data_IF_163484351591
#
_entry.id   IF_163484351591
#
_cell.length_a   1.000
_cell.length_b   1.000
_cell.length_c   1.000
_cell.angle_alpha   90.00
_cell.angle_beta   90.00
_cell.angle_gamma   90.00
#
_symmetry.space_group_name_H-M   'P 1'
#
loop_
_entity.id
_entity.type
_entity.pdbx_description
1 polymer ?
#
# COMPACT_ATOMS: atom_id res chain seq x y z
N UNK A 1 -24.67 15.41 23.41
CA UNK A 1 -23.32 14.79 22.27
C UNK A 1 -24.93 14.50 21.47
N UNK A 2 -25.33 14.60 20.30
CA UNK A 2 -26.10 13.84 19.36
C UNK A 2 -26.12 12.62 18.69
N UNK A 3 -26.89 11.73 18.66
CA UNK A 3 -26.40 10.30 17.64
C UNK A 3 -25.96 10.73 16.49
N UNK A 4 -26.98 12.03 15.79
CA UNK A 4 -26.80 12.21 14.35
C UNK A 4 -25.66 13.47 14.01
N UNK A 5 -25.25 14.02 15.00
CA UNK A 5 -23.56 14.55 14.91
C UNK A 5 -22.37 13.79 15.20
N UNK A 6 -22.77 12.17 15.43
CA UNK A 6 -21.58 11.75 15.71
C UNK A 6 -21.53 10.38 14.46
N UNK A 7 -22.60 10.44 13.66
CA UNK A 7 -22.60 9.96 12.62
C UNK A 7 -22.18 10.74 11.43
N UNK A 8 -22.73 11.92 11.49
CA UNK A 8 -22.14 13.04 10.74
C UNK A 8 -20.92 13.09 10.72
N UNK A 9 -20.17 13.35 11.86
CA UNK A 9 -18.61 13.00 12.45
C UNK A 9 -17.59 12.15 11.68
N UNK A 10 -18.21 10.51 11.80
CA UNK A 10 -18.18 9.19 11.35
C UNK A 10 -18.07 9.35 9.91
N UNK A 11 -18.72 10.03 8.94
CA UNK A 11 -19.18 10.01 7.67
C UNK A 11 -18.33 10.95 7.19
N UNK A 12 -17.81 11.68 7.64
CA UNK A 12 -16.81 13.17 7.46
C UNK A 12 -15.70 12.40 7.61
N UNK A 13 -15.26 11.34 8.85
CA UNK A 13 -13.95 10.87 8.67
C UNK A 13 -13.60 9.62 7.65
N UNK A 14 -14.78 9.36 7.05
CA UNK A 14 -15.01 8.01 5.58
C UNK A 14 -14.71 8.91 4.41
N UNK A 15 -15.00 9.91 4.70
CA UNK A 15 -15.03 10.56 3.20
C UNK A 15 -13.13 11.19 2.27
N UNK A 16 -12.47 10.67 2.85
CA UNK A 16 -11.43 10.80 2.84
C UNK A 16 -10.56 8.99 1.91
N UNK A 17 -11.35 8.45 1.41
CA UNK A 17 -11.00 6.84 0.53
C UNK A 17 -9.88 7.23 -0.44
N UNK A 18 -10.07 8.65 -1.17
CA UNK A 18 -9.15 9.19 -1.90
C UNK A 18 -7.75 8.93 -1.85
N UNK A 19 -7.57 9.68 -0.74
CA UNK A 19 -5.98 9.70 0.04
C UNK A 19 -5.42 8.39 0.78
N UNK A 20 -6.26 7.34 0.89
CA UNK A 20 -5.75 6.09 1.75
C UNK A 20 -5.34 5.06 0.27
N UNK A 21 -6.43 5.85 -1.11
CA UNK A 21 -6.04 4.87 -2.31
C UNK A 21 -5.05 5.37 -3.04
N UNK A 22 -4.79 6.65 -2.76
CA UNK A 22 -2.78 7.30 -3.65
C UNK A 22 -2.49 6.54 -2.51
N UNK A 23 -2.25 5.88 -1.19
CA UNK A 23 -0.99 5.67 -0.64
C UNK A 23 -0.98 4.01 -1.06
N UNK A 24 -1.89 3.52 -0.97
CA UNK A 24 -2.11 2.17 -1.81
C UNK A 24 -1.51 1.52 -2.97
N UNK A 25 -2.02 2.90 -4.03
CA UNK A 25 -1.12 3.07 -5.27
C UNK A 25 -0.11 3.08 -5.57
N UNK A 26 0.58 4.19 -4.80
CA UNK A 26 2.33 4.42 -4.44
C UNK A 26 2.72 3.36 -3.66
N UNK A 27 2.31 2.58 -3.26
CA UNK A 27 3.28 1.70 -2.35
C UNK A 27 3.42 0.40 -3.63
N UNK A 28 2.17 0.16 -3.83
CA UNK A 28 1.80 -0.67 -5.69
C UNK A 28 2.86 -0.46 -6.67
N UNK A 29 3.03 0.67 -6.89
CA UNK A 29 4.15 0.90 -7.94
C UNK A 29 5.61 1.37 -6.97
N UNK A 30 6.15 1.58 -6.13
CA UNK A 30 7.26 1.19 -5.14
C UNK A 30 7.83 -0.42 -5.16
N UNK A 31 6.61 -1.11 -4.62
CA UNK A 31 6.95 -2.73 -4.79
C UNK A 31 6.69 -3.27 -5.92
N UNK A 32 6.46 -2.59 -7.29
CA UNK A 32 6.53 -3.18 -8.13
C UNK A 32 8.10 -2.60 -9.09
N UNK A 33 8.68 -1.45 -8.55
CA UNK A 33 9.76 -1.28 -8.84
C UNK A 33 11.07 -2.01 -8.32
N UNK A 34 10.65 -2.30 -7.11
CA UNK A 34 11.97 -3.30 -6.04
C UNK A 34 11.45 -4.42 -7.24
N UNK A 35 10.22 -5.30 -7.13
CA UNK A 35 10.41 -6.22 -8.10
C UNK A 35 10.98 -6.47 -9.66
N UNK A 36 10.90 -5.81 -10.53
CA UNK A 36 11.49 -4.91 -11.08
C UNK A 36 12.72 -5.33 -11.52
N UNK A 37 13.21 -4.48 -10.80
CA UNK A 37 15.22 -4.70 -9.70
C UNK A 37 15.63 -5.57 -9.48
N UNK A 38 14.66 -6.57 -9.29
CA UNK A 38 15.23 -8.26 -8.81
C UNK A 38 15.45 -8.77 -9.83
N UNK A 39 14.21 -8.91 -10.63
CA UNK A 39 14.01 -9.64 -11.91
C UNK A 39 15.11 -9.50 -12.66
N UNK A 40 14.90 -7.89 -12.78
CA UNK A 40 16.21 -7.30 -14.18
C UNK A 40 17.71 -7.89 -13.50
N UNK A 41 17.79 -7.85 -11.74
CA UNK A 41 19.61 -8.40 -11.64
C UNK A 41 19.11 -9.77 -11.82
N UNK A 42 18.34 -10.64 -11.40
CA UNK A 42 18.34 -11.92 -11.87
C UNK A 42 18.52 -12.34 -13.02
N UNK A 43 18.03 -11.71 -14.43
CA UNK A 43 17.90 -11.86 -15.89
C UNK A 43 18.58 -11.53 -16.82
N UNK A 44 18.93 -10.28 -16.55
CA UNK A 44 19.75 -9.37 -17.27
C UNK A 44 21.02 -9.33 -17.06
N UNK A 45 21.69 -9.69 -15.33
CA UNK A 45 23.22 -9.51 -15.00
C UNK A 45 23.57 -10.74 -15.14
N UNK A 46 24.94 -11.30 -15.57
CA UNK A 46 25.63 -12.26 -15.45
C UNK A 46 26.10 -12.02 -13.63
N UNK A 47 25.67 -13.85 -13.26
CA UNK A 47 26.42 -13.83 -12.26
C UNK A 47 27.41 -13.16 -11.56
N UNK A 48 27.57 -12.01 -10.44
CA UNK A 48 28.40 -11.23 -9.74
C UNK A 48 27.57 -10.55 -8.34
N UNK A 49 28.82 -9.97 -8.15
CA UNK A 49 28.63 -9.34 -6.94
C UNK A 49 28.22 -7.55 -6.75
N UNK A 50 27.63 -7.31 -7.92
CA UNK A 50 26.98 -6.26 -8.65
C UNK A 50 25.71 -6.79 -8.82
N UNK A 51 25.23 -7.99 -9.14
CA UNK A 51 23.76 -8.64 -9.20
C UNK A 51 23.07 -8.73 -7.76
N UNK A 52 24.18 -9.42 -7.12
CA UNK A 52 23.61 -9.73 -5.78
C UNK A 52 23.09 -8.20 -5.07
N UNK A 53 23.58 -7.34 -5.05
CA UNK A 53 23.59 -6.10 -4.58
C UNK A 53 22.41 -5.37 -5.24
N UNK A 54 22.44 -5.63 -6.51
CA UNK A 54 20.93 -4.92 -6.97
C UNK A 54 19.85 -5.62 -6.35
N UNK A 55 20.00 -6.76 -6.66
CA UNK A 55 18.38 -7.96 -6.13
C UNK A 55 18.13 -7.68 -4.30
N UNK A 56 19.26 -7.23 -3.66
CA UNK A 56 18.99 -7.38 -2.67
C UNK A 56 18.54 -5.55 -2.08
N UNK A 57 19.32 -5.12 -2.85
CA UNK A 57 18.61 -3.30 -2.88
C UNK A 57 17.11 -3.40 -3.59
N UNK A 58 16.80 -3.98 -4.56
CA UNK A 58 15.42 -4.37 -5.01
C UNK A 58 14.31 -4.88 -4.04
N UNK A 59 14.81 -5.88 -3.05
CA UNK A 59 14.45 -6.85 -2.27
C UNK A 59 13.82 -5.39 -1.24
N UNK A 60 14.66 -4.79 -0.72
CA UNK A 60 14.34 -3.46 0.66
C UNK A 60 13.50 -2.56 -0.04
N UNK A 61 13.63 -2.35 -1.31
CA UNK A 61 12.60 -1.42 -1.66
C UNK A 61 11.16 -2.26 -1.79
N UNK A 62 11.07 -3.39 -2.46
CA UNK A 62 10.08 -3.86 -2.47
C UNK A 62 9.22 -4.29 -1.12
N UNK A 63 10.11 -4.42 -0.38
CA UNK A 63 9.59 -4.76 0.91
C UNK A 63 9.16 -3.68 1.80
N UNK A 64 9.55 -2.66 1.58
CA UNK A 64 9.12 -1.03 1.67
C UNK A 64 7.57 -0.68 1.16
N UNK A 65 7.14 -1.04 -0.11
CA UNK A 65 6.80 -1.04 -0.60
C UNK A 65 5.11 -1.68 -0.48
N UNK A 66 5.54 -2.95 0.16
CA UNK A 66 4.42 -3.82 0.85
C UNK A 66 3.88 -3.30 1.90
N UNK A 67 5.18 -2.86 2.71
CA UNK A 67 4.74 -2.02 4.40
C UNK A 67 3.77 -0.81 3.91
N UNK A 68 3.94 -0.16 2.53
CA UNK A 68 2.83 1.38 2.39
C UNK A 68 1.68 0.32 1.80
N UNK A 69 1.61 -0.21 1.09
CA UNK A 69 0.90 -0.83 0.18
C UNK A 69 -0.23 -1.22 1.55
N UNK A 70 -0.18 -1.97 2.41
CA UNK A 70 -0.53 -2.63 3.65
C UNK A 70 -1.14 -1.59 4.16
N UNK A 71 -0.14 -0.61 4.65
CA UNK A 71 -1.04 0.48 5.30
C UNK A 71 -2.18 1.30 5.12
N UNK A 72 -2.03 1.60 3.26
CA UNK A 72 -3.00 2.25 2.45
C UNK A 72 -4.45 1.16 2.29
N UNK A 73 -4.10 0.05 2.02
CA UNK A 73 -4.99 -1.41 2.65
C UNK A 73 -5.71 -1.46 3.32
N UNK A 74 -5.19 -1.06 4.69
CA UNK A 74 -5.60 -0.98 5.64
C UNK A 74 -6.67 0.08 5.93
N UNK A 75 -6.75 0.95 5.64
CA UNK A 75 -7.38 2.15 5.55
C UNK A 75 -8.46 2.40 4.70
N UNK A 76 -7.98 1.36 3.99
CA UNK A 76 -9.16 1.33 2.46
C UNK A 76 -10.70 0.14 3.26
N UNK A 77 -10.05 -1.18 3.10
CA UNK A 77 -11.00 -2.29 4.12
C UNK A 77 -11.55 -1.78 5.43
N UNK A 78 -11.02 -0.65 6.02
CA UNK A 78 -11.80 -0.25 7.27
C UNK A 78 -12.71 0.31 6.93
N UNK A 79 -13.08 1.64 5.59
CA UNK A 79 -14.22 2.18 5.13
C UNK A 79 -14.92 1.36 4.55
N UNK A 80 -14.59 0.05 3.86
CA UNK A 80 -15.81 -1.01 3.40
C UNK A 80 -16.43 -1.71 4.56
N UNK A 81 -15.61 -2.05 5.15
CA UNK A 81 -15.85 -3.07 6.88
C UNK A 81 -17.47 -2.18 7.54
N UNK A 82 -16.74 -1.40 7.56
CA UNK A 82 -17.59 -0.27 8.88
C UNK A 82 -19.04 -0.06 7.78
N UNK A 83 -18.64 0.18 6.62
CA UNK A 83 -19.55 0.74 5.79
C UNK A 83 -20.83 -0.78 5.82
N UNK A 84 -20.09 -1.91 5.55
CA UNK A 84 -21.15 -3.22 5.10
C UNK A 84 -21.79 -3.64 6.96
N UNK A 85 -21.44 -3.28 7.80
CA UNK A 85 -21.70 -3.72 9.13
C UNK A 85 -22.32 -2.57 9.91
N UNK A 86 -22.22 -1.66 9.65
CA UNK A 86 -23.71 -0.34 9.82
C UNK A 86 -24.29 0.18 9.20
N UNK A 87 -24.49 -0.40 7.84
CA UNK A 87 -25.23 0.24 7.03
C UNK A 87 -26.41 -0.20 6.47
N UNK A 88 -27.29 -0.96 7.68
CA UNK A 88 -28.47 -1.45 7.68
C UNK A 88 -28.96 -0.19 8.73
#
# INVERSE_FOLDING_TARGET
MNKQQLRLHLLRMAQNPQHSFQIFVAGVFLFSVGVGAILYAEHRLAPSVSRELLASLGMLIAGAGVVVTLSGYLRLCAGRVLKLFFGD
#
